data_IF_226879035988
#
_entry.id   IF_226879035988
#
_cell.length_a   1.000
_cell.length_b   1.000
_cell.length_c   1.000
_cell.angle_alpha   90.00
_cell.angle_beta   90.00
_cell.angle_gamma   90.00
#
_symmetry.space_group_name_H-M   'P 1'
#
loop_
_entity.id
_entity.type
_entity.pdbx_description
1 polymer ?
#
# COMPACT_ATOMS: atom_id res chain seq x y z
N UNK A 1 -1.62 0.53 -4.85
CA UNK A 1 -1.89 1.47 -4.35
C UNK A 1 -1.42 1.76 -3.07
N UNK A 2 -0.45 1.22 -1.69
CA UNK A 2 0.13 1.19 -0.96
C UNK A 2 0.78 2.59 -0.82
N UNK A 3 1.82 3.07 -1.85
CA UNK A 3 2.24 3.97 -1.63
C UNK A 3 1.83 5.31 -1.78
N UNK A 4 1.04 5.40 -2.32
CA UNK A 4 0.32 6.56 -2.05
C UNK A 4 -1.06 6.57 -1.51
N UNK A 5 -1.48 5.60 -0.88
CA UNK A 5 -2.62 4.84 0.86
C UNK A 5 -1.25 5.84 2.06
N UNK A 6 -0.06 5.32 2.05
CA UNK A 6 1.05 5.78 2.92
C UNK A 6 0.90 7.32 2.50
N UNK A 7 1.91 7.79 1.83
CA UNK A 7 1.70 8.99 1.59
C UNK A 7 0.95 10.02 1.57
N UNK A 8 -0.44 9.68 1.48
CA UNK A 8 -1.41 10.75 2.00
C UNK A 8 -1.88 10.59 3.74
N UNK A 9 -1.52 9.15 4.33
CA UNK A 9 -1.98 9.18 5.67
C UNK A 9 -0.66 9.70 6.51
N UNK A 10 0.46 9.79 5.70
CA UNK A 10 1.67 10.59 6.59
C UNK A 10 1.43 12.19 6.46
N UNK A 11 0.73 12.52 5.26
CA UNK A 11 0.84 14.05 4.84
C UNK A 11 0.18 14.16 5.92
N UNK A 12 -1.42 13.75 6.24
CA UNK A 12 -2.32 13.97 7.12
C UNK A 12 -2.38 14.12 8.49
N UNK A 13 -0.70 13.55 8.87
CA UNK A 13 -0.70 13.48 10.15
C UNK A 13 0.32 14.58 10.74
N UNK A 14 1.20 14.58 9.82
CA UNK A 14 2.26 15.75 9.44
C UNK A 14 1.41 17.31 9.61
N UNK A 15 0.48 17.21 8.87
CA UNK A 15 -0.41 18.60 8.77
C UNK A 15 -1.80 18.48 9.73
N UNK A 16 -1.53 17.61 10.66
CA UNK A 16 -2.92 17.81 11.88
C UNK A 16 -4.14 17.61 10.66
N UNK A 17 -4.17 17.54 9.56
CA UNK A 17 -5.13 17.23 8.98
C UNK A 17 -5.78 15.05 9.17
N UNK A 18 -7.06 14.86 8.63
CA UNK A 18 -7.78 13.61 8.54
C UNK A 18 -7.54 13.19 6.98
N UNK A 19 -6.99 12.19 7.00
CA UNK A 19 -6.42 11.63 5.42
C UNK A 19 -8.09 11.46 4.43
N UNK A 20 -8.30 11.99 3.80
CA UNK A 20 -9.21 12.00 2.70
C UNK A 20 -9.26 10.75 1.85
N UNK A 21 -9.50 10.88 0.24
CA UNK A 21 -9.57 9.34 -0.52
C UNK A 21 -8.37 9.85 -1.62
N UNK A 22 -7.47 8.88 -1.71
CA UNK A 22 -6.24 8.71 -2.99
C UNK A 22 -7.45 8.14 -4.18
N UNK A 23 -6.79 9.01 -5.06
CA UNK A 23 -7.61 8.53 -6.57
C UNK A 23 -6.49 8.31 -7.15
N UNK A 24 -6.77 7.44 -8.37
CA UNK A 24 -5.96 6.88 -9.28
C UNK A 24 -6.06 6.86 -10.43
N UNK A 25 -5.83 7.53 -11.56
CA UNK A 25 -6.32 7.37 -13.05
C UNK A 25 -5.25 6.88 -13.74
N UNK A 26 -5.14 5.61 -14.42
CA UNK A 26 -4.64 4.83 -15.71
C UNK A 26 -4.54 5.02 -16.79
N UNK A 27 -4.17 5.34 -17.58
CA UNK A 27 -3.98 6.14 -19.20
C UNK A 27 -3.67 4.65 -19.57
N UNK A 28 -2.90 3.70 -19.91
CA UNK A 28 -2.48 2.31 -20.11
C UNK A 28 -2.74 1.22 -19.09
N UNK A 29 -3.89 0.90 -19.11
CA UNK A 29 -4.02 -0.50 -18.38
C UNK A 29 -3.59 -1.34 -18.80
N UNK A 30 -2.58 -2.30 -18.53
CA UNK A 30 -2.79 -3.77 -19.32
C UNK A 30 -2.34 -4.70 -18.88
N UNK A 31 -1.93 -5.57 -18.83
CA UNK A 31 -1.32 -7.14 -18.36
C UNK A 31 -0.51 -7.83 -19.23
N UNK A 32 0.33 -8.20 -18.69
CA UNK A 32 1.63 -8.80 -19.48
C UNK A 32 0.95 -10.34 -19.86
N UNK A 33 1.40 -10.90 -20.81
CA UNK A 33 0.73 -12.43 -21.32
C UNK A 33 0.99 -13.30 -20.40
N UNK A 34 2.43 -13.35 -19.85
CA UNK A 34 2.86 -14.21 -19.03
C UNK A 34 2.55 -14.27 -17.50
N UNK A 35 1.98 -13.53 -17.37
CA UNK A 35 0.81 -12.67 -16.19
C UNK A 35 -1.02 -13.16 -16.23
N UNK A 36 -0.76 -13.36 -17.72
CA UNK A 36 -2.01 -13.66 -17.85
C UNK A 36 -3.00 -14.96 -16.98
N UNK A 37 -2.78 -15.54 -16.61
CA UNK A 37 -3.42 -17.06 -16.19
C UNK A 37 -3.50 -17.04 -14.79
N UNK A 38 -2.17 -16.40 -14.54
CA UNK A 38 -2.06 -16.36 -12.70
C UNK A 38 -2.87 -15.47 -12.19
N UNK A 39 -3.46 -14.37 -12.96
CA UNK A 39 -4.05 -13.36 -12.69
C UNK A 39 -5.63 -13.44 -12.54
N UNK A 40 -5.92 -14.37 -14.13
CA UNK A 40 -7.64 -15.07 -14.34
C UNK A 40 -7.60 -16.38 -13.51
N UNK A 41 -7.16 -17.00 -13.25
CA UNK A 41 -7.02 -18.53 -12.85
C UNK A 41 -6.87 -18.49 -10.97
N UNK A 42 -5.85 -17.93 -10.79
CA UNK A 42 -5.53 -18.11 -9.27
C UNK A 42 -6.06 -16.59 -9.01
N UNK A 43 -5.35 -14.96 -9.23
CA UNK A 43 -6.10 -14.06 -8.32
C UNK A 43 -7.44 -13.62 -8.09
N UNK A 44 -7.82 -13.82 -9.48
CA UNK A 44 -9.19 -13.62 -9.65
C UNK A 44 -10.15 -14.15 -9.33
N UNK A 45 -9.68 -15.49 -8.45
CA UNK A 45 -10.43 -16.28 -7.92
C UNK A 45 -11.00 -16.55 -5.77
N UNK A 46 -9.97 -15.75 -5.69
CA UNK A 46 -9.76 -14.58 -4.37
C UNK A 46 -10.88 -14.19 -3.96
N UNK A 47 -11.46 -14.68 -2.78
CA UNK A 47 -12.43 -13.95 -1.63
C UNK A 47 -11.41 -12.44 -1.22
N UNK A 48 -11.69 -11.40 -1.36
CA UNK A 48 -10.90 -10.27 -0.63
C UNK A 48 -11.20 -10.68 0.89
N UNK A 49 -10.12 -10.20 1.67
CA UNK A 49 -9.83 -10.36 2.81
C UNK A 49 -10.28 -9.08 3.86
N UNK A 50 -10.44 -8.63 5.47
CA UNK A 50 -10.63 -7.61 5.61
C UNK A 50 -9.71 -6.81 5.49
N UNK A 51 -9.63 -4.79 5.16
CA UNK A 51 -7.99 -4.13 4.81
C UNK A 51 -7.53 -4.04 6.43
N UNK A 52 -6.31 -4.33 6.26
CA UNK A 52 -5.66 -4.04 7.55
C UNK A 52 -5.62 -2.33 7.57
N UNK A 53 -5.02 -1.83 9.20
CA UNK A 53 -4.75 -0.80 9.24
C UNK A 53 -3.42 -0.20 9.30
N UNK A 54 -3.06 0.68 8.94
CA UNK A 54 -1.55 1.19 8.87
C UNK A 54 -1.50 1.94 10.22
N UNK A 55 -0.71 2.13 11.19
CA UNK A 55 -0.10 2.70 12.30
C UNK A 55 0.75 3.54 12.06
N UNK A 56 1.03 4.77 12.08
CA UNK A 56 2.01 5.27 12.44
C UNK A 56 2.64 6.11 13.72
N UNK A 57 3.80 5.78 14.28
CA UNK A 57 4.03 6.61 15.47
C UNK A 57 3.73 7.86 15.37
N UNK A 58 2.99 8.30 16.91
CA UNK A 58 2.58 9.89 16.50
C UNK A 58 3.34 10.58 17.40
N UNK A 59 4.87 10.25 17.17
CA UNK A 59 6.00 11.30 17.54
C UNK A 59 5.99 11.82 15.96
N UNK A 60 6.07 11.31 14.95
CA UNK A 60 6.67 12.04 13.37
C UNK A 60 5.07 13.22 13.33
N UNK A 61 5.74 14.09 13.58
CA UNK A 61 5.32 15.35 13.61
C UNK A 61 5.48 16.58 12.29
N UNK A 62 6.41 16.09 11.86
CA UNK A 62 7.04 17.03 10.59
C UNK A 62 7.67 16.72 9.56
N UNK A 63 7.92 17.11 8.51
CA UNK A 63 8.72 16.51 7.28
C UNK A 63 10.41 16.47 7.46
N UNK A 64 10.68 17.28 8.89
CA UNK A 64 12.04 16.83 9.41
C UNK A 64 12.46 15.75 9.80
N UNK A 65 11.61 15.03 10.60
CA UNK A 65 11.42 13.82 11.56
C UNK A 65 11.63 12.62 10.39
N UNK A 66 10.79 12.66 9.22
CA UNK A 66 10.56 11.91 8.36
C UNK A 66 12.58 11.49 7.55
N UNK A 67 13.09 12.67 7.52
CA UNK A 67 13.95 12.99 6.78
C UNK A 67 15.40 12.61 7.64
N UNK A 68 14.98 12.05 9.45
CA UNK A 68 16.19 12.32 10.20
C UNK A 68 16.58 11.29 11.20
N UNK A 69 15.25 10.64 11.64
CA UNK A 69 15.62 10.01 12.79
C UNK A 69 14.06 8.48 12.57
N UNK A 70 13.16 8.77 11.80
CA UNK A 70 12.25 7.95 11.13
C UNK A 70 12.77 6.86 10.15
N UNK A 71 12.80 5.69 11.20
CA UNK A 71 12.54 4.14 10.71
C UNK A 71 11.63 3.66 10.06
N UNK A 72 11.82 2.08 9.41
CA UNK A 72 10.98 1.79 9.14
C UNK A 72 10.17 0.85 10.59
N UNK A 73 10.77 0.88 11.75
CA UNK A 73 10.06 0.54 12.70
C UNK A 73 8.95 1.29 13.73
N UNK A 74 8.94 2.49 12.84
CA UNK A 74 8.20 3.06 13.01
C UNK A 74 6.46 3.36 12.67
N UNK A 75 6.70 2.15 12.25
CA UNK A 75 5.12 1.80 11.26
C UNK A 75 5.17 0.84 11.67
N UNK A 76 3.68 0.39 11.68
CA UNK A 76 3.13 -0.60 11.55
C UNK A 76 1.66 -1.15 11.05
N UNK A 77 1.80 -2.43 10.80
CA UNK A 77 0.48 -2.99 10.08
C UNK A 77 -0.44 -4.18 11.02
N UNK A 78 -1.25 -3.58 11.65
CA UNK A 78 -2.16 -4.50 12.13
C UNK A 78 -3.34 -5.51 11.49
N UNK A 79 -3.62 -6.01 11.55
CA UNK A 79 -4.77 -7.34 11.30
C UNK A 79 -4.77 -7.30 9.54
N UNK A 80 -3.69 -7.30 9.54
CA UNK A 80 -3.29 -7.71 7.81
C UNK A 80 -3.72 -9.49 7.61
N UNK A 81 -3.88 -9.94 7.02
CA UNK A 81 -4.56 -11.07 6.45
C UNK A 81 -3.72 -11.33 4.99
N UNK A 82 -3.28 -12.01 4.99
CA UNK A 82 -3.28 -12.59 3.05
C UNK A 82 -3.30 -14.33 2.76
N UNK A 83 -4.17 -14.12 1.30
CA UNK A 83 -3.54 -15.40 0.71
C UNK A 83 -2.17 -15.49 0.36
N UNK A 84 -1.92 -16.84 -0.45
CA UNK A 84 -0.58 -17.31 -0.08
C UNK A 84 0.06 -16.73 -1.21
N UNK A 85 1.09 -16.22 -1.07
CA UNK A 85 1.95 -15.07 -2.18
C UNK A 85 1.82 -15.85 -3.46
N UNK A 86 1.65 -14.89 -4.29
CA UNK A 86 1.76 -15.18 -5.81
C UNK A 86 2.96 -14.86 -6.24
N UNK A 87 3.73 -15.82 -7.05
CA UNK A 87 4.93 -15.17 -7.66
C UNK A 87 4.77 -14.94 -9.00
N UNK A 88 4.12 -13.80 -9.72
CA UNK A 88 4.59 -13.00 -11.27
C UNK A 88 5.69 -13.26 -11.68
N UNK A 89 5.58 -13.71 -13.24
CA UNK A 89 7.49 -13.07 -13.85
C UNK A 89 7.43 -12.00 -13.93
N UNK A 90 8.54 -11.31 -13.89
CA UNK A 90 8.62 -10.06 -14.19
C UNK A 90 9.21 -10.25 -15.13
N UNK A 91 8.48 -9.82 -16.73
CA UNK A 91 8.57 -9.40 -17.57
C UNK A 91 9.64 -8.05 -18.33
N UNK A 92 10.82 -7.99 -18.65
CA UNK A 92 11.49 -7.47 -18.88
C UNK A 92 10.83 -6.35 -20.34
#
# INVERSE_FOLDING_TARGET
MVQVYVFLAIMAQITGKKPGQAYHKIVNAHIYEDQLELMRDVQLKREPLDAPKFIINPEIKSLEDLETWVTLDDFSVEGYESHPAIKYPFSV
#
